data_IF_522349686156
#
_entry.id   IF_522349686156
#
_cell.length_a   1.000
_cell.length_b   1.000
_cell.length_c   1.000
_cell.angle_alpha   90.00
_cell.angle_beta   90.00
_cell.angle_gamma   90.00
#
_symmetry.space_group_name_H-M   'P 1'
#
loop_
_entity.id
_entity.type
_entity.pdbx_description
1 polymer ?
#
# COMPACT_ATOMS: atom_id res chain seq x y z
N UNK A 1 -8.56 -21.25 -10.15
CA UNK A 1 -7.87 -20.76 -10.72
C UNK A 1 -6.99 -21.22 -11.25
N UNK A 2 -5.90 -22.51 -10.91
CA UNK A 2 -4.88 -23.31 -10.95
C UNK A 2 -5.68 -24.39 -12.58
N UNK A 3 -6.74 -24.91 -12.78
CA UNK A 3 -7.34 -25.35 -14.10
C UNK A 3 -7.61 -24.40 -15.29
N UNK A 4 -7.79 -23.22 -14.86
CA UNK A 4 -8.05 -21.99 -15.94
C UNK A 4 -7.06 -21.82 -16.37
N UNK A 5 -5.69 -21.45 -15.59
CA UNK A 5 -4.42 -21.27 -15.53
C UNK A 5 -3.42 -22.46 -16.67
N UNK A 6 -3.98 -23.98 -16.44
CA UNK A 6 -2.81 -24.34 -17.46
C UNK A 6 -4.42 -24.71 -19.17
N UNK A 7 -5.35 -24.30 -18.93
CA UNK A 7 -5.72 -24.40 -19.94
C UNK A 7 -5.68 -23.23 -20.83
N UNK A 8 -5.32 -21.93 -20.07
CA UNK A 8 -4.57 -20.95 -20.81
C UNK A 8 -3.29 -20.89 -21.43
N UNK A 9 -2.81 -21.87 -20.28
CA UNK A 9 -1.09 -22.19 -21.07
C UNK A 9 -1.24 -23.21 -22.56
N UNK A 10 -2.14 -24.00 -22.14
CA UNK A 10 -2.10 -25.11 -23.45
C UNK A 10 -3.09 -24.79 -24.43
N UNK A 11 -3.10 -23.27 -24.19
CA UNK A 11 -4.05 -22.48 -25.99
C UNK A 11 -2.67 -22.03 -26.11
N UNK A 12 -1.72 -21.79 -25.80
CA UNK A 12 -0.23 -21.13 -26.30
C UNK A 12 1.13 -22.67 -26.75
N UNK A 13 0.91 -23.11 -25.63
CA UNK A 13 2.02 -24.35 -26.13
C UNK A 13 1.30 -25.31 -25.15
N UNK A 14 1.38 -26.71 -25.22
CA UNK A 14 1.37 -27.79 -24.66
C UNK A 14 2.28 -27.57 -22.89
N UNK A 15 1.47 -27.48 -22.04
CA UNK A 15 2.11 -26.96 -20.49
C UNK A 15 2.87 -28.12 -20.23
N UNK A 16 2.94 -29.28 -21.05
CA UNK A 16 4.15 -30.23 -20.64
C UNK A 16 5.78 -30.40 -21.44
N UNK A 17 5.58 -29.10 -22.70
CA UNK A 17 6.75 -28.86 -23.06
C UNK A 17 7.56 -27.14 -22.27
N UNK A 18 7.08 -27.17 -20.94
CA UNK A 18 7.39 -26.11 -19.85
C UNK A 18 8.77 -26.48 -19.62
N UNK A 19 9.91 -25.28 -20.33
CA UNK A 19 11.47 -25.73 -19.54
C UNK A 19 11.63 -25.61 -17.85
N UNK A 20 10.66 -24.49 -17.87
CA UNK A 20 11.15 -23.23 -16.52
C UNK A 20 9.76 -22.79 -15.88
N UNK A 21 9.46 -22.82 -14.81
CA UNK A 21 8.97 -21.75 -14.10
C UNK A 21 9.54 -21.13 -13.05
N UNK A 22 9.84 -19.41 -13.72
CA UNK A 22 10.24 -18.31 -12.49
C UNK A 22 9.09 -17.97 -11.52
N UNK A 23 9.85 -18.12 -10.16
CA UNK A 23 9.08 -17.70 -9.19
C UNK A 23 9.63 -16.68 -8.36
N UNK A 24 9.44 -15.68 -9.22
CA UNK A 24 9.68 -14.22 -8.43
C UNK A 24 9.43 -13.91 -6.81
N UNK A 25 8.08 -14.42 -6.57
CA UNK A 25 7.80 -14.59 -5.28
C UNK A 25 6.66 -15.84 -4.64
N UNK A 26 6.71 -16.12 -3.10
CA UNK A 26 6.25 -17.21 -2.96
C UNK A 26 4.88 -17.57 -2.14
N UNK A 27 4.23 -15.78 -2.55
CA UNK A 27 2.83 -15.52 -1.60
C UNK A 27 1.81 -16.43 -2.47
N UNK A 28 0.71 -17.03 -2.00
CA UNK A 28 -0.12 -17.84 -2.24
C UNK A 28 -1.33 -17.11 -3.73
N UNK A 29 -0.70 -15.99 -3.85
CA UNK A 29 -1.80 -15.58 -5.09
C UNK A 29 -1.08 -15.63 -6.29
N UNK A 30 0.03 -15.90 -5.85
CA UNK A 30 1.22 -16.37 -7.19
C UNK A 30 1.34 -17.92 -7.79
N UNK A 31 1.88 -17.98 -6.38
CA UNK A 31 2.16 -19.51 -6.11
C UNK A 31 1.28 -20.41 -6.11
N UNK A 32 0.08 -20.54 -6.20
CA UNK A 32 -1.25 -21.78 -5.02
C UNK A 32 -1.16 -22.62 -6.39
N UNK A 33 -0.79 -22.35 -7.68
CA UNK A 33 -1.04 -22.71 -9.13
C UNK A 33 0.26 -24.03 -8.89
N UNK A 34 1.67 -23.85 -8.42
CA UNK A 34 2.61 -24.53 -8.73
C UNK A 34 2.62 -26.13 -8.78
N UNK A 35 2.10 -26.24 -8.00
CA UNK A 35 1.62 -27.79 -7.46
C UNK A 35 1.29 -28.31 -8.87
N UNK A 36 -0.12 -27.87 -9.58
CA UNK A 36 -0.48 -28.27 -10.54
C UNK A 36 0.04 -27.89 -11.51
N UNK A 37 0.69 -27.03 -11.80
CA UNK A 37 1.86 -26.93 -12.98
C UNK A 37 2.87 -27.83 -13.02
N UNK A 38 3.40 -28.49 -11.64
CA UNK A 38 4.19 -29.48 -12.22
C UNK A 38 3.67 -30.62 -12.44
N UNK A 39 2.77 -31.11 -11.39
CA UNK A 39 2.21 -32.51 -12.37
C UNK A 39 1.71 -32.53 -13.36
N UNK A 40 1.34 -31.41 -14.12
CA UNK A 40 0.94 -31.22 -15.72
C UNK A 40 2.40 -30.99 -16.31
N UNK A 41 3.59 -30.64 -16.13
CA UNK A 41 5.00 -30.51 -16.73
C UNK A 41 5.73 -31.50 -16.10
N UNK A 42 5.69 -32.20 -15.79
CA UNK A 42 6.96 -33.48 -15.03
C UNK A 42 8.49 -32.91 -15.15
N UNK A 43 8.79 -32.38 -16.15
CA UNK A 43 10.17 -32.54 -15.93
C UNK A 43 10.49 -30.53 -16.51
N UNK A 44 9.45 -29.52 -15.72
CA UNK A 44 9.97 -28.09 -15.47
C UNK A 44 10.77 -27.85 -14.59
N UNK A 45 11.40 -27.11 -14.32
CA UNK A 45 12.47 -27.08 -13.41
C UNK A 45 11.93 -25.33 -12.87
N UNK A 46 12.09 -25.72 -11.83
CA UNK A 46 11.36 -24.28 -10.54
C UNK A 46 12.58 -23.42 -10.62
N UNK A 47 12.90 -22.16 -10.80
CA UNK A 47 13.79 -21.31 -10.79
C UNK A 47 13.44 -20.11 -10.08
N UNK A 48 14.39 -19.87 -9.19
CA UNK A 48 14.27 -19.22 -7.58
C UNK A 48 15.43 -18.58 -7.12
N UNK A 49 15.06 -17.75 -5.91
CA UNK A 49 16.33 -17.47 -4.94
C UNK A 49 16.52 -18.43 -4.15
N UNK A 50 17.74 -19.00 -3.44
CA UNK A 50 17.96 -20.12 -2.56
C UNK A 50 16.58 -20.22 -1.26
N UNK A 51 16.14 -18.82 -0.98
CA UNK A 51 15.07 -18.89 0.03
C UNK A 51 13.75 -18.86 -0.33
N UNK A 52 13.45 -18.87 -1.75
CA UNK A 52 11.95 -19.11 -2.52
C UNK A 52 12.07 -20.57 -2.67
N UNK A 53 13.29 -21.45 -3.19
CA UNK A 53 13.38 -22.42 -2.90
C UNK A 53 13.09 -23.28 -1.74
N UNK A 54 14.02 -23.29 -0.74
CA UNK A 54 13.66 -23.81 0.54
C UNK A 54 11.92 -23.49 0.99
N UNK A 55 11.06 -22.16 0.65
CA UNK A 55 10.11 -22.17 0.33
C UNK A 55 9.26 -22.88 -0.28
N UNK A 56 9.32 -23.24 -1.35
CA UNK A 56 8.51 -24.18 -2.06
C UNK A 56 8.51 -25.55 -1.69
N UNK A 57 9.51 -25.90 -1.45
CA UNK A 57 10.20 -27.22 -0.38
C UNK A 57 9.01 -27.67 0.89
N UNK A 58 8.60 -26.54 1.60
CA UNK A 58 8.02 -26.28 2.96
C UNK A 58 6.69 -25.68 2.76
N UNK A 59 6.64 -25.18 1.58
CA UNK A 59 5.25 -24.92 1.41
C UNK A 59 4.07 -25.80 0.54
N UNK A 60 4.56 -26.40 -0.38
CA UNK A 60 4.24 -27.14 -1.06
C UNK A 60 4.55 -28.67 -1.19
N UNK A 61 6.06 -28.74 -0.44
CA UNK A 61 7.01 -30.10 -0.68
C UNK A 61 7.30 -30.97 -2.19
N UNK A 62 7.13 -30.14 -2.85
CA UNK A 62 7.52 -30.36 -4.23
C UNK A 62 9.10 -31.01 -4.34
N UNK A 63 9.16 -32.33 -4.90
CA UNK A 63 11.01 -32.91 -5.75
C UNK A 63 11.02 -32.71 -6.73
N UNK A 64 10.65 -31.22 -7.46
CA UNK A 64 10.64 -31.12 -8.53
C UNK A 64 12.22 -30.64 -8.74
N UNK A 65 12.89 -30.59 -10.17
CA UNK A 65 14.52 -29.50 -10.01
C UNK A 65 14.14 -28.51 -10.06
N UNK A 66 14.78 -28.34 -9.20
CA UNK A 66 15.56 -26.49 -9.21
C UNK A 66 16.57 -25.84 -9.66
N UNK A 67 16.85 -24.59 -9.80
CA UNK A 67 17.95 -23.73 -10.57
C UNK A 67 17.76 -22.77 -9.26
N UNK A 68 18.40 -22.64 -8.13
CA UNK A 68 18.61 -21.82 -7.45
C UNK A 68 19.46 -20.33 -8.01
N UNK A 69 18.63 -18.84 -8.38
CA UNK A 69 19.71 -17.84 -9.00
C UNK A 69 20.35 -16.97 -7.80
N UNK A 70 20.98 -16.43 -7.78
CA UNK A 70 21.75 -15.33 -6.66
C UNK A 70 20.98 -14.07 -7.62
N UNK A 71 21.41 -12.56 -6.94
CA UNK A 71 21.51 -11.03 -7.45
C UNK A 71 22.70 -10.67 -8.94
N UNK A 72 22.18 -10.96 -9.85
CA UNK A 72 23.15 -10.50 -11.16
C UNK A 72 22.80 -12.16 -11.54
N UNK A 73 22.47 -13.05 -11.81
CA UNK A 73 22.23 -14.40 -12.32
C UNK A 73 21.66 -14.02 -13.42
N UNK A 74 22.44 -14.92 -14.69
CA UNK A 74 21.13 -15.17 -16.26
C UNK A 74 21.35 -16.54 -16.01
N UNK A 75 19.90 -16.65 -17.07
CA UNK A 75 19.36 -17.65 -17.51
C UNK A 75 18.86 -17.52 -18.90
N UNK A 76 19.90 -18.51 -20.37
CA UNK A 76 19.52 -18.42 -21.72
C UNK A 76 18.63 -19.14 -21.77
N UNK A 77 17.33 -18.90 -22.57
CA UNK A 77 16.08 -19.16 -22.94
C UNK A 77 15.66 -19.61 -24.50
N UNK A 78 16.99 -19.82 -25.06
CA UNK A 78 17.01 -19.82 -26.64
C UNK A 78 16.75 -18.52 -27.04
N UNK A 79 17.68 -17.62 -27.15
CA UNK A 79 17.98 -16.64 -27.93
C UNK A 79 17.21 -15.23 -27.26
N UNK A 80 16.69 -15.50 -25.99
CA UNK A 80 16.55 -14.14 -25.47
C UNK A 80 17.34 -14.73 -23.85
N UNK A 81 17.38 -13.79 -22.90
CA UNK A 81 18.38 -13.52 -21.73
C UNK A 81 17.26 -13.48 -20.38
N UNK A 82 16.93 -13.82 -19.18
CA UNK A 82 16.31 -13.35 -18.52
C UNK A 82 17.66 -13.31 -17.39
N UNK A 83 17.80 -11.93 -16.62
CA UNK A 83 18.30 -11.97 -15.36
C UNK A 83 17.94 -11.48 -13.72
N UNK A 84 18.47 -12.01 -13.20
CA UNK A 84 17.98 -12.02 -12.03
C UNK A 84 18.35 -10.73 -10.67
N UNK A 85 17.12 -10.03 -10.21
CA UNK A 85 17.74 -8.88 -9.36
C UNK A 85 16.69 -9.34 -7.92
N UNK A 86 17.77 -9.43 -6.93
CA UNK A 86 17.06 -9.46 -5.66
C UNK A 86 16.34 -8.27 -5.22
N UNK A 87 15.22 -8.63 -4.90
CA UNK A 87 14.38 -7.44 -3.93
C UNK A 87 14.10 -8.19 -2.48
N UNK A 88 14.81 -8.13 -1.83
CA UNK A 88 14.35 -8.65 -0.20
C UNK A 88 13.86 -7.56 0.47
N UNK A 89 12.68 -8.45 1.17
CA UNK A 89 11.56 -7.26 2.00
C UNK A 89 10.83 -6.73 0.94
N UNK A 90 10.63 -7.10 -0.05
CA UNK A 90 9.69 -5.82 -1.10
C UNK A 90 8.35 -7.30 -1.85
N UNK A 91 7.27 -7.68 -1.12
CA UNK A 91 7.56 -7.60 0.71
C UNK A 91 7.67 -8.53 1.56
N UNK A 92 8.31 -10.05 0.76
CA UNK A 92 8.77 -11.06 1.26
C UNK A 92 10.32 -11.32 1.41
N UNK A 93 10.85 -11.95 2.00
CA UNK A 93 11.97 -12.16 2.50
C UNK A 93 12.83 -12.72 1.39
N UNK A 94 11.99 -13.28 0.34
CA UNK A 94 12.58 -14.32 -0.62
C UNK A 94 12.80 -13.47 -2.45
N UNK A 95 11.56 -12.32 -1.93
CA UNK A 95 11.23 -11.93 -3.23
C UNK A 95 12.39 -11.58 -4.45
N UNK A 96 12.36 -11.68 -5.59
CA UNK A 96 13.54 -10.78 -6.88
C UNK A 96 12.34 -10.61 -7.61
N UNK A 97 13.04 -9.82 -8.95
CA UNK A 97 12.44 -9.20 -9.86
C UNK A 97 13.26 -9.85 -11.22
N UNK A 98 12.53 -10.21 -12.12
CA UNK A 98 13.23 -10.59 -13.50
C UNK A 98 13.28 -10.08 -14.36
N UNK A 99 14.23 -9.88 -15.24
CA UNK A 99 14.50 -8.45 -16.46
C UNK A 99 14.98 -9.68 -17.88
N UNK A 100 13.71 -8.92 -18.91
CA UNK A 100 14.11 -10.06 -20.04
C UNK A 100 14.99 -9.33 -20.53
N UNK A 101 16.58 -9.41 -21.35
CA UNK A 101 17.29 -8.31 -21.50
C UNK A 101 17.10 -7.93 -22.36
N UNK A 102 16.58 -8.88 -23.88
CA UNK A 102 16.42 -8.65 -25.14
C UNK A 102 15.27 -7.46 -26.08
N UNK A 103 14.00 -8.08 -24.75
CA UNK A 103 13.02 -7.08 -24.70
C UNK A 103 13.03 -5.72 -23.65
N UNK A 104 13.52 -6.19 -23.16
CA UNK A 104 13.98 -4.42 -21.88
C UNK A 104 12.44 -4.47 -20.85
N UNK A 105 12.27 -6.15 -20.73
CA UNK A 105 11.02 -6.15 -19.59
C UNK A 105 10.92 -6.03 -18.40
N UNK A 106 10.87 -5.57 -17.81
CA UNK A 106 10.83 -6.19 -16.20
C UNK A 106 9.39 -6.44 -15.35
N UNK A 107 9.69 -7.62 -14.49
CA UNK A 107 8.85 -8.51 -14.16
C UNK A 107 9.19 -8.63 -12.46
N UNK A 108 8.32 -7.06 -12.11
CA UNK A 108 9.09 -7.07 -10.51
C UNK A 108 7.74 -7.83 -9.68
N UNK A 109 6.89 -8.57 -10.17
CA UNK A 109 5.94 -9.30 -9.24
C UNK A 109 4.84 -8.17 -8.52
N UNK A 110 4.81 -8.70 -7.05
CA UNK A 110 4.26 -7.12 -6.59
C UNK A 110 4.54 -5.90 -6.54
N UNK A 111 6.35 -5.48 -6.90
CA UNK A 111 6.35 -4.01 -6.83
C UNK A 111 5.60 -3.17 -7.79
N UNK A 112 5.19 -2.36 -7.97
CA UNK A 112 4.70 -1.39 -9.13
C UNK A 112 3.40 -1.84 -9.49
N UNK A 113 2.37 -3.45 -8.51
CA UNK A 113 0.89 -3.60 -8.74
C UNK A 113 0.06 -2.72 -8.24
N UNK A 114 -1.09 -3.14 -7.73
CA UNK A 114 -2.28 -1.93 -8.23
C UNK A 114 -3.13 -3.06 -7.31
N UNK A 115 -4.59 -2.81 -6.32
CA UNK A 115 -5.66 -3.24 -6.66
C UNK A 115 -6.80 -3.25 -7.86
N UNK A 116 -7.31 -4.02 -7.87
CA UNK A 116 -8.58 -4.12 -8.73
C UNK A 116 -8.25 -5.12 -10.35
N UNK A 117 -9.76 -5.33 -10.76
CA UNK A 117 -9.75 -6.38 -12.01
C UNK A 117 -9.84 -5.54 -13.40
N UNK A 118 -8.86 -5.78 -14.23
CA UNK A 118 -8.89 -5.51 -15.37
C UNK A 118 -9.56 -5.64 -16.51
N UNK A 119 -10.33 -6.80 -15.95
CA UNK A 119 -11.87 -7.05 -16.60
C UNK A 119 -10.80 -7.80 -18.08
N UNK A 120 -10.74 -7.08 -19.44
CA UNK A 120 -10.61 -7.70 -20.68
C UNK A 120 -9.43 -6.88 -21.22
N UNK A 121 -8.50 -6.43 -20.47
CA UNK A 121 -7.68 -5.11 -21.02
C UNK A 121 -6.29 -5.66 -19.64
N UNK A 122 -5.34 -5.09 -20.69
CA UNK A 122 -4.00 -5.40 -19.99
C UNK A 122 -3.12 -4.45 -19.87
N UNK A 123 -3.25 -3.47 -20.93
CA UNK A 123 -2.53 -2.28 -20.57
C UNK A 123 -3.00 -1.01 -19.95
N UNK A 124 -1.56 -0.26 -19.82
CA UNK A 124 -1.47 1.02 -19.24
C UNK A 124 -2.44 2.12 -20.30
N UNK A 125 -2.73 1.69 -21.26
CA UNK A 125 -3.29 2.56 -22.40
C UNK A 125 -4.49 2.41 -22.62
N UNK A 126 -4.95 1.34 -21.76
CA UNK A 126 -6.27 0.40 -22.53
C UNK A 126 -7.23 1.00 -20.91
N UNK A 127 -7.05 0.87 -19.55
CA UNK A 127 -7.28 1.42 -19.17
C UNK A 127 -8.15 3.03 -18.04
N UNK A 128 -8.67 3.10 -17.19
CA UNK A 128 -8.22 3.87 -16.27
C UNK A 128 -7.01 4.70 -15.46
N UNK A 129 -5.94 4.92 -16.17
CA UNK A 129 -5.00 5.07 -15.57
C UNK A 129 -5.07 5.89 -13.79
N UNK A 130 -5.83 6.62 -14.27
CA UNK A 130 -5.79 7.61 -12.55
C UNK A 130 -6.58 6.30 -11.60
N UNK A 131 -7.57 6.03 -12.17
CA UNK A 131 -7.80 4.88 -11.35
C UNK A 131 -7.07 3.80 -10.76
N UNK A 132 -6.09 3.45 -12.01
CA UNK A 132 -5.41 2.43 -10.79
C UNK A 132 -4.10 3.09 -10.38
N UNK A 133 -4.01 4.18 -10.92
CA UNK A 133 -2.77 5.10 -9.97
C UNK A 133 -3.10 5.24 -8.16
N UNK A 134 -4.23 5.68 -8.15
CA UNK A 134 -4.87 5.18 -6.48
C UNK A 134 -5.31 4.19 -5.66
N UNK A 135 -5.34 3.38 -6.61
CA UNK A 135 -5.23 1.77 -6.66
C UNK A 135 -4.30 1.38 -6.53
N UNK A 136 -3.04 1.56 -7.06
CA UNK A 136 -1.45 1.48 -6.78
C UNK A 136 -1.28 2.15 -5.03
N UNK A 137 -1.49 3.31 -5.24
CA UNK A 137 -1.68 4.30 -3.76
C UNK A 137 -2.03 3.40 -2.93
N UNK A 138 -3.63 2.69 -2.82
CA UNK A 138 -4.04 1.85 -1.72
C UNK A 138 -3.04 0.83 -1.24
N UNK A 139 -2.87 -0.25 -2.78
CA UNK A 139 -2.15 -1.13 -3.06
C UNK A 139 -0.62 -0.76 -1.83
N UNK A 140 -0.41 0.18 -1.86
CA UNK A 140 1.22 0.55 -1.36
C UNK A 140 1.03 0.61 -0.23
N UNK A 141 -0.20 1.55 0.11
CA UNK A 141 -0.42 1.67 1.87
C UNK A 141 -1.01 1.08 2.93
N UNK A 142 -1.14 -0.18 1.82
CA UNK A 142 -1.87 -1.07 2.71
C UNK A 142 -0.66 -2.49 2.95
N UNK A 143 0.32 -3.26 1.59
CA UNK A 143 1.01 -4.09 1.54
C UNK A 143 2.62 -3.25 1.97
N UNK A 144 2.74 -2.47 1.18
CA UNK A 144 4.25 -2.17 0.96
C UNK A 144 4.76 -0.65 1.81
N UNK A 145 3.93 0.02 2.35
CA UNK A 145 4.46 1.12 3.59
C UNK A 145 5.58 0.54 4.36
N UNK A 146 5.41 -0.44 5.14
CA UNK A 146 6.51 -0.73 6.00
C UNK A 146 7.75 -1.01 5.18
N UNK A 147 7.95 -0.93 4.51
CA UNK A 147 9.04 -2.03 3.32
C UNK A 147 9.65 -0.57 2.61
N UNK A 148 9.34 0.66 2.73
CA UNK A 148 9.61 2.04 2.33
C UNK A 148 10.80 1.72 1.65
N UNK A 149 11.58 1.83 2.97
CA UNK A 149 13.34 1.83 2.39
C UNK A 149 13.94 0.85 1.59
N UNK A 150 13.09 -0.21 1.71
CA UNK A 150 13.70 -1.15 0.51
C UNK A 150 13.34 -1.16 -0.71
N UNK A 151 11.97 -0.61 -0.55
CA UNK A 151 11.28 0.06 -2.02
C UNK A 151 12.45 1.10 -2.55
N UNK A 152 13.06 2.41 -1.90
CA UNK A 152 14.15 3.00 -2.74
C UNK A 152 15.42 2.56 -2.84
N UNK A 153 16.23 1.26 -1.90
CA UNK A 153 16.90 0.60 -2.45
C UNK A 153 16.78 -0.56 -4.04
N UNK A 154 15.81 -1.01 -3.69
CA UNK A 154 15.56 -1.56 -5.23
C UNK A 154 15.68 -1.04 -6.69
N UNK A 155 15.24 0.77 -6.42
CA UNK A 155 14.57 1.77 -7.43
C UNK A 155 16.13 1.74 -7.59
N UNK A 156 17.20 2.37 -6.57
CA UNK A 156 18.32 2.75 -6.46
C UNK A 156 19.35 1.72 -7.17
N UNK A 157 19.69 0.23 -6.75
CA UNK A 157 19.60 -0.86 -7.49
C UNK A 157 19.70 -0.98 -9.10
N UNK A 158 18.40 -1.06 -9.80
CA UNK A 158 18.17 -1.08 -11.06
C UNK A 158 18.70 -0.19 -11.38
N UNK A 159 18.24 1.14 -11.09
CA UNK A 159 19.12 2.56 -11.62
C UNK A 159 20.71 2.31 -12.10
N UNK A 160 21.48 2.05 -10.98
CA UNK A 160 22.41 2.08 -11.21
C UNK A 160 23.26 0.58 -11.71
N UNK A 161 22.27 -0.07 -12.57
CA UNK A 161 22.64 -1.21 -13.12
C UNK A 161 22.32 -1.11 -14.28
N UNK A 162 22.15 0.20 -15.02
CA UNK A 162 22.43 1.15 -16.24
C UNK A 162 21.09 0.21 -17.35
N UNK A 163 20.30 -0.30 -16.80
CA UNK A 163 19.22 -1.27 -18.01
C UNK A 163 18.63 -0.19 -18.21
N UNK A 164 18.10 -0.54 -19.59
CA UNK A 164 17.36 0.40 -20.05
C UNK A 164 15.46 -0.33 -19.33
N UNK A 165 14.72 0.08 -19.42
CA UNK A 165 13.15 -0.75 -19.33
C UNK A 165 12.11 0.29 -20.30
N UNK A 166 11.39 -1.12 -20.98
CA UNK A 166 10.60 -0.20 -22.19
C UNK A 166 9.61 -1.07 -21.55
N UNK A 167 8.60 -1.77 -20.56
CA UNK A 167 7.93 -2.32 -20.17
C UNK A 167 7.82 -2.82 -18.75
N UNK A 168 7.32 -2.79 -18.06
CA UNK A 168 7.02 -3.25 -16.51
C UNK A 168 5.56 -3.74 -16.28
N UNK A 169 5.86 -5.13 -15.92
CA UNK A 169 4.64 -6.45 -15.60
C UNK A 169 4.15 -6.44 -14.79
N UNK A 170 3.77 -5.58 -13.61
CA UNK A 170 3.98 -6.63 -12.44
C UNK A 170 2.86 -7.43 -12.46
N UNK A 171 2.53 -8.51 -10.91
CA UNK A 171 1.74 -9.83 -11.06
C UNK A 171 0.76 -8.99 -10.58
N UNK A 172 0.16 -7.79 -10.12
CA UNK A 172 -1.17 -7.39 -10.32
C UNK A 172 -1.29 -5.93 -10.79
N UNK A 173 -2.30 -6.04 -11.45
CA UNK A 173 -3.23 -4.33 -12.31
C UNK A 173 -2.04 -4.23 -13.39
N UNK A 174 -2.07 -3.10 -14.06
CA UNK A 174 -1.88 -3.25 -15.66
C UNK A 174 -0.53 -2.98 -15.77
N UNK A 175 -0.16 -4.12 -17.24
CA UNK A 175 1.07 -3.77 -17.74
C UNK A 175 1.35 -1.96 -18.63
N UNK A 176 2.36 -1.66 -17.66
CA UNK A 176 2.99 -0.25 -18.08
C UNK A 176 4.11 -0.07 -19.48
N UNK A 177 3.57 -0.22 -20.39
CA UNK A 177 4.11 -0.29 -21.87
C UNK A 177 3.91 1.40 -22.26
N UNK A 178 3.31 2.68 -21.68
CA UNK A 178 3.50 3.66 -22.75
C UNK A 178 4.52 4.89 -22.00
N UNK A 179 4.22 4.79 -20.40
CA UNK A 179 5.24 5.39 -19.55
C UNK A 179 5.83 4.57 -18.59
N UNK A 180 6.45 3.55 -18.30
CA UNK A 180 6.66 2.59 -17.46
C UNK A 180 7.57 3.28 -16.46
N UNK A 181 8.17 4.80 -16.54
CA UNK A 181 8.85 5.32 -15.40
C UNK A 181 7.98 5.91 -14.48
N UNK A 182 6.35 5.75 -15.12
CA UNK A 182 5.78 7.05 -14.21
C UNK A 182 5.14 6.41 -12.74
N UNK A 183 5.27 5.02 -12.73
CA UNK A 183 4.42 4.13 -11.50
C UNK A 183 5.70 4.16 -10.82
N UNK A 184 7.38 4.06 -10.99
CA UNK A 184 8.43 4.10 -10.36
C UNK A 184 8.43 5.37 -9.61
N UNK A 185 8.13 6.53 -10.31
CA UNK A 185 8.54 7.74 -9.79
C UNK A 185 7.10 7.69 -8.51
N UNK A 186 6.20 7.11 -8.96
CA UNK A 186 5.16 7.27 -7.76
C UNK A 186 5.51 6.25 -6.60
N UNK A 187 6.00 5.38 -6.58
CA UNK A 187 6.54 4.10 -5.55
C UNK A 187 7.46 4.94 -4.99
N UNK A 188 8.34 5.77 -5.66
CA UNK A 188 9.67 6.48 -4.78
C UNK A 188 9.00 7.71 -4.18
N UNK A 189 8.09 8.36 -4.64
CA UNK A 189 7.82 9.77 -3.68
C UNK A 189 6.70 8.95 -2.63
N UNK A 190 6.06 8.04 -2.54
CA UNK A 190 5.51 7.41 -1.55
C UNK A 190 6.90 7.11 -0.75
N UNK A 191 7.41 6.56 -1.12
CA UNK A 191 8.41 5.67 -0.38
C UNK A 191 9.69 6.76 0.69
N UNK A 192 9.52 8.07 -0.18
CA UNK A 192 10.14 8.95 0.52
C UNK A 192 9.60 9.86 1.88
N UNK A 193 8.35 9.69 1.56
CA UNK A 193 7.39 10.98 2.50
C UNK A 193 7.18 11.76 2.44
N UNK A 194 7.01 12.19 0.69
CA UNK A 194 6.77 13.83 0.43
C UNK A 194 5.52 14.10 1.16
N UNK A 195 5.46 15.05 1.61
CA UNK A 195 4.51 15.51 2.06
C UNK A 195 2.92 16.12 0.79
N UNK A 196 2.06 15.73 0.84
CA UNK A 196 0.72 16.19 0.41
C UNK A 196 0.42 17.66 0.80
N UNK A 197 -0.20 18.29 0.27
CA UNK A 197 -0.96 19.52 0.58
C UNK A 197 -2.46 18.92 0.51
N UNK A 198 -2.74 17.82 2.36
CA UNK A 198 -3.70 16.80 2.33
C UNK A 198 -3.75 17.17 4.12
N UNK A 199 -5.02 16.87 4.61
CA UNK A 199 -5.62 16.59 5.37
C UNK A 199 -6.64 15.78 5.65
N UNK A 200 -6.31 14.38 6.42
CA UNK A 200 -7.50 13.44 6.47
C UNK A 200 -7.99 13.52 7.72
N UNK A 201 -9.30 13.39 7.95
CA UNK A 201 -10.42 13.34 9.05
C UNK A 201 -10.77 12.40 9.25
N UNK A 202 -10.83 11.59 10.44
CA UNK A 202 -11.26 10.04 10.38
C UNK A 202 -12.15 10.33 11.88
N UNK A 203 -13.21 9.69 11.50
CA UNK A 203 -14.12 10.09 13.19
C UNK A 203 -15.14 8.75 12.44
N UNK A 204 -15.43 8.47 13.90
CA UNK A 204 -16.77 7.81 14.63
C UNK A 204 -17.35 8.56 14.84
N UNK A 205 -18.69 8.33 14.56
CA UNK A 205 -20.03 8.91 15.03
C UNK A 205 -21.36 7.58 15.75
N UNK A 206 -21.95 7.46 16.65
CA UNK A 206 -23.32 7.05 17.40
C UNK A 206 -24.21 7.46 17.03
N UNK A 207 -24.26 8.85 17.01
CA UNK A 207 -25.56 10.00 17.33
C UNK A 207 -25.52 11.12 16.31
N UNK A 208 -24.45 10.88 15.08
CA UNK A 208 -24.26 11.98 14.40
C UNK A 208 -23.34 13.38 15.02
N UNK A 209 -23.35 13.69 16.61
CA UNK A 209 -23.08 14.63 17.02
C UNK A 209 -21.49 14.93 16.60
N UNK A 210 -20.39 13.53 16.82
CA UNK A 210 -19.10 13.71 16.35
C UNK A 210 -19.20 14.34 14.89
N UNK A 211 -19.94 13.65 13.90
CA UNK A 211 -20.17 14.11 12.23
C UNK A 211 -20.35 15.52 12.04
N UNK A 212 -20.76 15.92 12.85
CA UNK A 212 -21.48 17.31 12.59
C UNK A 212 -19.99 18.43 12.78
N UNK A 213 -19.21 17.69 13.89
CA UNK A 213 -18.40 18.43 14.14
C UNK A 213 -17.37 18.12 13.09
N UNK A 214 -16.86 16.74 12.52
CA UNK A 214 -16.09 16.49 11.40
C UNK A 214 -16.26 17.27 10.04
N UNK A 215 -17.59 17.90 9.42
CA UNK A 215 -18.16 18.39 8.52
C UNK A 215 -17.50 19.78 8.91
N UNK A 216 -17.75 20.68 10.17
CA UNK A 216 -17.09 21.82 10.06
C UNK A 216 -15.65 22.15 10.51
N UNK A 217 -15.36 20.98 11.02
CA UNK A 217 -13.61 20.93 10.62
C UNK A 217 -13.21 20.54 8.75
N UNK A 218 -13.93 19.71 7.97
CA UNK A 218 -13.83 20.10 7.00
C UNK A 218 -13.97 21.31 5.91
N UNK A 219 -14.84 22.11 6.04
CA UNK A 219 -15.61 23.03 5.71
C UNK A 219 -13.93 24.50 5.55
N UNK A 220 -13.72 24.19 6.84
CA UNK A 220 -12.75 25.18 7.63
C UNK A 220 -11.09 24.79 7.29
N UNK A 221 -11.05 23.83 6.81
CA UNK A 221 -9.49 23.17 6.29
C UNK A 221 -9.71 23.72 4.66
N UNK A 222 -10.72 23.10 3.83
CA UNK A 222 -11.53 23.47 2.41
C UNK A 222 -10.68 24.40 2.18
N UNK A 223 -12.17 25.63 3.02
CA UNK A 223 -11.30 27.34 2.99
C UNK A 223 -10.21 27.71 2.80
N UNK A 224 -8.74 26.95 3.33
CA UNK A 224 -7.54 27.56 3.45
C UNK A 224 -7.08 26.37 2.07
N UNK A 225 -7.88 26.21 1.42
CA UNK A 225 -7.60 25.70 0.17
C UNK A 225 -6.47 24.78 0.17
N UNK A 226 -7.24 23.43 1.43
CA UNK A 226 -6.22 22.84 1.24
C UNK A 226 -7.06 21.55 1.01
N UNK A 227 -6.80 20.14 0.55
CA UNK A 227 -7.33 19.29 -0.26
C UNK A 227 -7.72 18.19 1.87
N UNK A 228 -9.47 17.92 1.42
CA UNK A 228 -9.31 16.98 2.69
C UNK A 228 -10.49 15.83 2.10
N UNK A 229 -9.79 14.73 3.16
CA UNK A 229 -9.97 13.21 2.58
C UNK A 229 -10.96 13.05 4.10
N UNK A 230 -12.60 13.06 3.86
CA UNK A 230 -13.12 12.46 4.99
C UNK A 230 -13.76 11.49 5.39
N UNK A 231 -13.81 10.35 6.37
CA UNK A 231 -13.95 9.01 6.63
C UNK A 231 -14.35 8.76 7.74
N UNK A 232 -15.73 8.17 7.42
CA UNK A 232 -16.42 7.44 8.89
C UNK A 232 -15.87 6.56 9.43
N UNK A 233 -14.85 6.17 10.14
CA UNK A 233 -14.51 4.56 10.33
C UNK A 233 -15.63 3.60 10.61
N UNK A 234 -16.96 3.59 11.23
CA UNK A 234 -17.86 3.25 11.08
C UNK A 234 -18.46 2.58 9.89
N UNK A 235 -17.75 3.03 8.90
CA UNK A 235 -18.63 2.60 7.59
C UNK A 235 -17.15 2.31 6.41
N UNK A 236 -17.33 1.58 5.33
CA UNK A 236 -16.25 1.26 4.65
C UNK A 236 -14.93 0.91 4.63
N UNK A 237 -13.97 0.54 3.88
CA UNK A 237 -13.05 -0.45 4.14
C UNK A 237 -11.64 0.37 4.44
N UNK A 238 -11.16 0.22 5.80
CA UNK A 238 -10.01 0.81 6.30
C UNK A 238 -9.05 1.34 5.15
N UNK A 239 -8.71 0.14 4.17
CA UNK A 239 -7.57 0.48 2.98
C UNK A 239 -7.68 1.89 1.99
N UNK A 240 -8.99 2.21 2.08
CA UNK A 240 -8.90 3.82 1.82
C UNK A 240 -8.77 4.60 2.29
N UNK A 241 -8.83 4.46 4.19
CA UNK A 241 -8.24 5.43 5.01
C UNK A 241 -6.41 5.55 4.81
N UNK A 242 -5.92 4.21 4.66
CA UNK A 242 -4.33 3.70 4.91
C UNK A 242 -4.00 4.59 3.71
N UNK A 243 -4.46 4.59 2.33
CA UNK A 243 -4.40 5.51 0.90
C UNK A 243 -4.37 6.37 1.43
N UNK A 244 -5.70 7.39 2.10
CA UNK A 244 -5.45 8.95 2.19
C UNK A 244 -4.55 9.55 3.07
N UNK A 245 -4.22 8.52 3.84
CA UNK A 245 -2.82 8.96 5.40
C UNK A 245 -1.68 8.80 4.59
N UNK A 246 -1.03 7.69 3.52
CA UNK A 246 -0.09 7.72 2.65
C UNK A 246 0.18 9.12 2.25
N UNK A 247 1.58 9.82 2.46
CA UNK A 247 1.81 11.49 2.45
C UNK A 247 1.22 12.43 3.03
N UNK A 248 0.35 12.01 3.83
CA UNK A 248 -0.80 12.94 4.31
C UNK A 248 -0.01 13.58 5.52
N UNK A 249 0.49 14.59 5.61
CA UNK A 249 1.28 15.35 6.74
C UNK A 249 0.28 15.58 8.11
N UNK A 250 -0.81 15.30 7.93
CA UNK A 250 -2.06 15.85 8.98
C UNK A 250 -2.89 14.92 8.97
N UNK A 251 -3.69 14.66 10.23
CA UNK A 251 -4.79 13.69 10.40
C UNK A 251 -5.58 14.38 11.94
N UNK A 252 -6.90 14.38 11.23
CA UNK A 252 -7.67 14.69 12.77
C UNK A 252 -8.41 13.69 13.04
N UNK A 253 -8.35 13.15 14.22
CA UNK A 253 -9.14 12.02 14.27
C UNK A 253 -10.35 12.62 15.77
N UNK A 254 -11.23 11.70 15.41
CA UNK A 254 -13.03 11.86 16.16
C UNK A 254 -13.56 10.92 16.38
N UNK A 255 -13.69 10.72 17.67
CA UNK A 255 -14.17 10.00 18.61
C UNK A 255 -15.51 9.89 19.46
N UNK A 256 -16.84 9.44 19.59
CA UNK A 256 -17.02 9.31 20.83
C UNK A 256 -16.17 8.63 21.73
N UNK A 257 -16.63 9.09 22.92
CA UNK A 257 -16.39 8.02 24.27
C UNK A 257 -16.99 6.34 24.53
N UNK A 258 -16.39 5.77 23.63
CA UNK A 258 -16.88 4.52 24.24
C UNK A 258 -17.01 3.29 25.30
N UNK A 259 -17.77 3.19 26.15
CA UNK A 259 -17.78 2.52 27.53
C UNK A 259 -16.54 2.88 28.37
N UNK A 260 -16.19 4.50 28.86
CA UNK A 260 -14.84 5.07 28.96
C UNK A 260 -13.38 4.69 28.11
N UNK A 261 -13.59 4.06 26.93
CA UNK A 261 -12.57 3.88 26.32
C UNK A 261 -12.40 4.50 24.75
N UNK A 262 -11.39 4.30 24.06
CA UNK A 262 -11.74 4.72 22.72
C UNK A 262 -12.43 3.98 21.88
N UNK A 263 -13.14 4.82 20.90
CA UNK A 263 -13.96 4.03 19.78
C UNK A 263 -13.58 2.90 19.13
N UNK A 264 -13.78 1.56 19.03
CA UNK A 264 -13.27 0.47 18.69
C UNK A 264 -12.41 0.50 17.51
N UNK A 265 -13.01 0.92 16.50
CA UNK A 265 -12.75 1.15 14.83
C UNK A 265 -11.70 1.90 14.90
N UNK A 266 -11.30 2.98 15.39
CA UNK A 266 -10.88 3.89 15.53
C UNK A 266 -9.47 3.59 16.38
N UNK A 267 -9.23 2.59 17.37
CA UNK A 267 -8.30 1.56 18.13
C UNK A 267 -7.69 1.15 16.86
N UNK A 268 -8.32 0.17 16.46
CA UNK A 268 -8.02 -0.79 15.30
C UNK A 268 -6.96 -0.09 14.05
N UNK A 269 -7.57 1.09 13.86
CA UNK A 269 -6.87 2.19 12.59
C UNK A 269 -5.62 2.64 13.57
N UNK A 270 -5.35 3.11 14.49
CA UNK A 270 -4.38 3.32 15.28
C UNK A 270 -2.65 2.55 15.58
N UNK A 271 -3.92 1.04 15.59
CA UNK A 271 -3.09 -0.04 15.86
C UNK A 271 -2.20 -0.47 13.83
N UNK A 272 -2.86 0.08 13.31
CA UNK A 272 -2.27 -0.24 11.96
C UNK A 272 -1.10 1.02 11.60
N UNK A 273 -1.62 2.12 12.03
CA UNK A 273 -0.64 3.41 11.69
C UNK A 273 0.75 2.68 12.07
N UNK A 274 0.76 1.95 13.64
CA UNK A 274 2.23 1.83 13.95
C UNK A 274 2.68 0.21 12.90
N UNK A 275 1.96 -0.36 13.05
CA UNK A 275 2.25 -2.06 11.98
C UNK A 275 2.69 -1.61 10.18
N UNK A 276 1.99 -0.56 9.79
CA UNK A 276 2.37 -0.07 8.28
C UNK A 276 3.20 0.93 8.60
N UNK A 277 3.93 1.58 10.01
CA UNK A 277 4.97 2.59 9.87
C UNK A 277 4.38 4.15 9.49
N UNK A 278 3.08 4.56 9.47
CA UNK A 278 2.26 5.52 9.16
C UNK A 278 2.84 6.63 10.16
N UNK A 279 3.94 6.96 10.62
CA UNK A 279 3.87 7.93 12.01
C UNK A 279 4.67 9.25 11.30
N UNK A 280 4.67 10.28 11.88
CA UNK A 280 5.28 11.23 12.08
C UNK A 280 4.00 12.52 11.89
N UNK A 281 3.17 11.97 11.59
CA UNK A 281 1.96 13.27 11.43
C UNK A 281 1.59 13.85 12.66
N UNK A 282 1.25 15.56 12.22
CA UNK A 282 0.50 16.09 13.08
C UNK A 282 -0.68 15.89 13.29
N UNK A 283 -1.19 15.75 14.37
CA UNK A 283 -2.69 15.36 15.06
C UNK A 283 -3.39 16.40 15.78
N UNK A 284 -4.89 16.36 14.81
CA UNK A 284 -5.63 17.09 15.40
C UNK A 284 -6.38 16.14 16.25
N UNK A 285 -7.15 16.38 17.38
CA UNK A 285 -8.14 15.76 18.35
C UNK A 285 -9.23 16.44 18.65
N UNK A 286 -10.69 15.59 18.20
CA UNK A 286 -11.88 15.90 18.78
C UNK A 286 -12.09 14.68 19.31
N UNK A 287 -13.78 15.09 19.56
CA UNK A 287 -14.60 14.14 20.02
C UNK A 287 -15.51 14.69 21.11
N UNK A 288 -16.61 13.44 21.18
CA UNK A 288 -18.09 13.94 22.11
C UNK A 288 -18.06 12.26 23.26
N UNK A 289 -19.25 12.85 24.60
CA UNK A 289 -19.13 12.67 25.64
C UNK A 289 -20.63 12.77 26.05
N UNK A 290 -21.07 11.65 27.06
CA UNK A 290 -22.40 12.13 27.49
C UNK A 290 -22.36 12.47 28.99
N UNK A 291 -21.33 11.76 29.89
CA UNK A 291 -20.86 11.84 31.57
C UNK A 291 -19.53 12.09 31.23
N UNK A 292 -18.51 10.69 31.25
CA UNK A 292 -17.14 10.00 31.22
C UNK A 292 -16.73 10.84 30.31
N UNK A 293 -15.66 11.05 30.20
CA UNK A 293 -14.81 11.71 28.79
C UNK A 293 -13.36 11.37 29.03
N UNK A 294 -12.47 10.25 28.54
CA UNK A 294 -11.62 9.38 28.41
C UNK A 294 -11.25 8.85 27.01
N UNK A 295 -11.71 9.06 26.49
CA UNK A 295 -11.30 8.32 24.91
C UNK A 295 -9.88 9.27 24.32
N UNK A 296 -10.39 10.65 24.47
CA UNK A 296 -9.17 11.34 24.03
C UNK A 296 -7.78 11.57 24.62
N UNK A 297 -8.15 11.20 25.65
CA UNK A 297 -6.82 11.47 26.53
C UNK A 297 -5.86 10.00 26.20
N UNK A 298 -6.55 9.26 26.38
CA UNK A 298 -5.93 7.82 26.04
C UNK A 298 -5.68 7.57 24.72
N UNK A 299 -6.40 8.52 23.85
CA UNK A 299 -5.74 8.33 21.99
C UNK A 299 -4.53 9.51 22.29
N UNK A 300 -4.48 10.21 22.68
CA UNK A 300 -3.20 11.35 22.95
C UNK A 300 -1.80 10.48 23.24
N UNK A 301 -2.51 9.65 24.55
CA UNK A 301 -1.06 9.33 24.68
C UNK A 301 -0.20 8.55 23.97
N UNK A 302 -1.38 7.36 23.31
CA UNK A 302 -0.57 6.11 22.39
C UNK A 302 -0.40 7.03 21.22
N UNK A 303 -0.96 8.03 20.62
CA UNK A 303 -0.23 8.97 19.58
C UNK A 303 1.10 9.46 19.83
N UNK A 304 0.66 10.48 20.63
CA UNK A 304 2.62 11.16 21.10
C UNK A 304 3.67 9.55 21.54
N UNK A 305 3.33 8.49 22.39
CA UNK A 305 3.93 7.30 22.71
C UNK A 305 4.66 6.70 21.04
N UNK A 306 3.61 6.96 19.45
CA UNK A 306 4.14 6.20 18.54
C UNK A 306 4.84 7.54 17.63
N UNK A 307 5.60 8.64 18.42
CA UNK A 307 5.76 9.67 17.87
C UNK A 307 5.14 10.67 16.84
N UNK A 308 3.83 10.97 17.03
CA UNK A 308 3.23 11.66 16.57
C UNK A 308 2.74 12.86 17.48
N UNK A 309 2.91 14.46 17.02
CA UNK A 309 2.55 15.39 17.50
C UNK A 309 1.47 15.83 17.38
N UNK A 310 1.01 15.60 18.48
CA UNK A 310 -0.59 16.20 18.87
C UNK A 310 -0.66 17.65 19.37
N UNK A 311 -1.84 18.47 18.88
CA UNK A 311 -1.59 19.73 18.66
C UNK A 311 -2.89 19.74 19.34
N UNK A 312 -3.11 21.42 20.17
CA UNK A 312 -3.85 22.24 20.75
C UNK A 312 -4.62 22.73 20.22
N UNK A 313 -5.81 23.50 19.91
CA UNK A 313 -6.74 22.60 21.47
C UNK A 313 -7.25 21.12 21.07
N UNK A 314 -7.27 20.54 22.13
CA UNK A 314 -8.09 18.59 22.24
C UNK A 314 -9.19 19.21 22.54
N UNK A 315 -10.38 19.04 21.27
CA UNK A 315 -11.35 19.60 21.35
C UNK A 315 -12.91 18.31 22.11
N UNK A 316 -13.52 18.86 23.27
CA UNK A 316 -14.09 17.44 23.97
C UNK A 316 -15.44 18.09 23.98
N UNK A 317 -16.16 17.72 23.70
CA UNK A 317 -17.86 17.99 23.50
C UNK A 317 -18.68 17.36 24.39
N UNK A 318 -19.44 17.78 24.91
CA UNK A 318 -20.74 17.01 26.13
C UNK A 318 -21.81 17.26 25.59
N UNK A 319 -21.83 16.29 25.06
CA UNK A 319 -23.49 15.76 24.25
C UNK A 319 -23.35 16.86 22.89
N UNK A 320 -24.49 16.88 22.54
CA UNK A 320 -24.18 18.11 20.69
C UNK A 320 -23.30 19.40 21.23
N UNK A 321 -22.59 19.58 20.43
CA UNK A 321 -21.87 20.64 20.12
C UNK A 321 -22.41 21.96 20.15
N UNK A 322 -22.02 22.92 21.25
CA UNK A 322 -22.60 24.16 21.09
C UNK A 322 -21.79 25.20 20.17
N UNK A 323 -22.01 26.69 20.09
CA UNK A 323 -21.40 27.70 19.38
C UNK A 323 -20.13 27.52 20.14
N UNK A 324 -19.45 28.11 21.05
CA UNK A 324 -18.62 28.13 22.31
C UNK A 324 -17.79 26.52 21.16
N UNK A 325 -18.13 25.80 21.58
CA UNK A 325 -17.27 24.55 20.78
C UNK A 325 -17.21 24.44 19.49
N UNK A 326 -17.78 24.98 18.49
CA UNK A 326 -17.48 25.09 16.89
C UNK A 326 -16.34 25.99 16.61
N UNK A 327 -16.16 27.17 17.64
CA UNK A 327 -14.79 28.11 17.40
C UNK A 327 -14.14 27.39 17.98
N UNK A 328 -13.84 26.84 18.98
CA UNK A 328 -12.73 25.53 19.48
C UNK A 328 -12.24 24.89 18.07
N UNK A 329 -13.53 24.49 17.23
CA UNK A 329 -12.75 23.25 16.38
C UNK A 329 -12.42 24.23 15.10
N UNK A 330 -13.00 25.52 15.10
CA UNK A 330 -12.41 26.79 13.56
C UNK A 330 -11.36 26.95 14.21
N UNK A 331 -10.81 27.17 15.42
CA UNK A 331 -9.49 27.04 16.06
C UNK A 331 -9.02 26.30 15.73
N UNK A 332 -8.82 24.86 15.59
CA UNK A 332 -7.98 24.01 15.58
C UNK A 332 -8.01 23.49 13.90
N UNK A 333 -8.74 23.69 13.29
CA UNK A 333 -8.83 23.86 11.86
C UNK A 333 -7.76 24.76 11.36
N UNK A 334 -8.06 25.97 12.00
CA UNK A 334 -6.70 27.34 11.15
C UNK A 334 -5.42 26.70 11.90
N UNK A 335 -4.77 25.90 12.79
CA UNK A 335 -3.80 25.44 13.21
C UNK A 335 -3.13 24.31 12.66
N UNK A 336 -4.59 23.49 12.27
CA UNK A 336 -3.60 22.07 11.32
C UNK A 336 -3.48 22.50 10.05
N UNK A 337 -4.35 23.78 9.32
CA UNK A 337 -4.28 24.14 8.20
C UNK A 337 -2.49 24.85 8.01
N UNK A 338 -2.59 25.83 8.37
CA UNK A 338 -1.27 26.52 8.95
C UNK A 338 0.29 25.65 9.01
N UNK A 339 0.06 24.51 9.73
CA UNK A 339 0.73 23.64 10.36
C UNK A 339 0.82 22.70 8.61
N UNK A 340 0.12 22.65 8.02
CA UNK A 340 0.43 21.86 6.91
C UNK A 340 1.08 22.82 5.50
N UNK A 341 0.46 23.86 5.66
CA UNK A 341 1.10 24.84 4.99
C UNK A 341 2.86 24.81 4.82
N UNK A 342 2.70 24.79 5.94
CA UNK A 342 4.01 25.18 6.50
C UNK A 342 5.04 24.31 6.40
N UNK A 343 4.79 22.62 6.20
CA UNK A 343 5.35 21.35 5.92
C UNK A 343 5.36 21.25 4.58
N UNK A 344 4.72 21.65 3.47
CA UNK A 344 4.47 22.07 1.91
C UNK A 344 5.04 22.54 1.26
N UNK A 345 5.52 23.88 1.97
CA UNK A 345 5.70 25.14 1.19
C UNK A 345 7.67 24.58 1.51
#
# INVERSE_FOLDING_TARGET
YAEELIENINSVIDVKELDYVIVNHLEPDHSGSLPEIVKNAPNVKIVGTNRAIDMVKSFFHLDQETISVRDGSSLDIGGKTLRFIEAPWLHWPETMFTYLVEDKILFPCDAFGSFGALGNKIFDDEVDLELFFSESKRYFATIVSKYSKFVLRAIEKVKNLGIDIEIIAPSHGPVYRKNPIKIVELFERWSRDVPEKRVVIVYGSMYGNTKKIAEVLEENINSEGIDTAVHDISYGDISFILRDLLNAPAVIFGCPTYDGNIFPPLRHLVNLLEIKRLQRKIIGLFGTYAWGGNALSQLKKILVEMGHEVIEPIVSVKGAPTIDDLEKIKSLAKKIASRVLNKVS
#
